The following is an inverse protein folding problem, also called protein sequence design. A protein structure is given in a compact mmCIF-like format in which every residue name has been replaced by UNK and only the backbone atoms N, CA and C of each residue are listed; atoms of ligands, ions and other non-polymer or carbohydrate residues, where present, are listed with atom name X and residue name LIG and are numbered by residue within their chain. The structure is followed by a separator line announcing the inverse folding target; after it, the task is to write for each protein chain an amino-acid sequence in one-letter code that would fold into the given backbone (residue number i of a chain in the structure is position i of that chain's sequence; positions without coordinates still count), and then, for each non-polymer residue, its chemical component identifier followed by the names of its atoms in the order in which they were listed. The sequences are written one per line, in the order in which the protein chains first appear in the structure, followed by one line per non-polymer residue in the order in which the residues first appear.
data_IF_391257329729
#
_entry.id   IF_391257329729
#
_cell.length_a   1.000
_cell.length_b   1.000
_cell.length_c   1.000
_cell.angle_alpha   90.00
_cell.angle_beta   90.00
_cell.angle_gamma   90.00
#
_symmetry.space_group_name_H-M   'P 1'
#
loop_
_entity.id
_entity.type
_entity.pdbx_description
1 polymer ?
#
# COMPACT_ATOMS: atom_id res chain seq x y z
N UNK A 1 60.55 -18.07 -19.88
CA UNK A 1 59.11 -17.35 -19.82
C UNK A 1 58.39 -18.12 -19.45
N UNK A 2 58.39 -18.43 -17.88
CA UNK A 2 57.04 -18.68 -17.15
C UNK A 2 56.02 -19.59 -17.16
N UNK A 3 55.56 -20.25 -16.48
CA UNK A 3 54.26 -20.74 -15.33
C UNK A 3 53.96 -21.71 -16.04
N UNK A 4 53.63 -23.11 -15.79
CA UNK A 4 52.86 -23.75 -15.12
C UNK A 4 51.22 -24.24 -14.96
N UNK A 5 51.20 -25.25 -14.91
CA UNK A 5 49.76 -25.81 -14.03
C UNK A 5 48.68 -25.44 -14.20
N UNK A 6 47.62 -25.61 -13.94
CA UNK A 6 46.99 -27.25 -13.75
C UNK A 6 45.83 -27.35 -12.99
N UNK A 7 45.32 -28.67 -12.86
CA UNK A 7 43.93 -28.76 -12.13
C UNK A 7 42.53 -28.69 -12.81
N UNK A 8 41.86 -29.71 -13.01
CA UNK A 8 40.65 -29.70 -12.94
C UNK A 8 40.20 -29.84 -11.50
N UNK A 9 39.07 -29.19 -11.00
CA UNK A 9 38.68 -29.48 -9.97
C UNK A 9 36.55 -29.29 -9.66
N UNK A 10 35.64 -29.99 -10.01
CA UNK A 10 34.18 -29.94 -9.68
C UNK A 10 34.20 -28.61 -8.34
N UNK A 11 33.58 -27.60 -8.45
CA UNK A 11 33.08 -26.87 -7.52
C UNK A 11 31.37 -27.47 -8.19
N UNK A 12 30.89 -27.88 -7.29
CA UNK A 12 29.31 -28.26 -6.74
C UNK A 12 29.62 -27.25 -5.71
N UNK A 13 28.95 -26.19 -6.18
CA UNK A 13 28.55 -25.20 -5.15
C UNK A 13 27.20 -25.36 -4.35
N UNK A 14 27.62 -26.29 -3.17
CA UNK A 14 26.21 -26.14 -1.94
C UNK A 14 25.97 -24.60 -2.34
N UNK A 15 24.76 -24.48 -2.87
CA UNK A 15 24.12 -23.32 -2.04
C UNK A 15 23.71 -23.38 -0.76
N UNK A 16 24.38 -22.94 0.26
CA UNK A 16 24.23 -22.74 1.67
C UNK A 16 22.56 -21.91 1.53
N UNK A 17 21.78 -22.40 2.35
CA UNK A 17 20.54 -22.26 2.16
C UNK A 17 20.16 -20.56 3.28
N UNK A 18 21.46 -20.13 3.55
CA UNK A 18 21.60 -18.94 4.52
C UNK A 18 21.98 -17.57 3.37
N UNK A 19 22.18 -17.76 2.37
CA UNK A 19 22.96 -16.85 1.21
C UNK A 19 21.69 -16.36 -0.37
N UNK A 20 20.61 -17.15 0.48
CA UNK A 20 18.93 -16.95 -0.34
C UNK A 20 18.00 -16.38 0.18
N UNK A 21 18.24 -15.31 1.43
CA UNK A 21 17.51 -14.37 2.22
C UNK A 21 17.85 -13.08 1.44
N UNK A 22 17.31 -12.87 0.31
CA UNK A 22 17.15 -11.01 -0.18
C UNK A 22 16.30 -10.93 0.75
N UNK A 23 16.00 -10.11 1.96
CA UNK A 23 14.72 -9.66 2.92
C UNK A 23 13.87 -8.84 2.12
N UNK A 24 12.91 -9.82 1.86
CA UNK A 24 11.49 -8.75 1.20
C UNK A 24 11.23 -7.28 1.84
N UNK A 25 11.61 -6.39 0.89
CA UNK A 25 10.90 -5.04 1.44
C UNK A 25 10.08 -5.18 2.26
N UNK A 26 10.22 -4.53 3.58
CA UNK A 26 8.95 -4.53 4.44
C UNK A 26 8.00 -4.00 3.26
N UNK A 27 6.55 -4.36 3.33
CA UNK A 27 5.39 -3.54 2.98
C UNK A 27 4.77 -3.04 3.40
N UNK A 28 4.86 -3.24 4.79
CA UNK A 28 4.95 -2.04 6.00
C UNK A 28 5.88 -1.53 6.73
N UNK A 29 5.41 -0.22 6.82
CA UNK A 29 6.51 0.23 8.04
C UNK A 29 5.28 1.65 9.20
N UNK A 30 5.09 0.91 10.18
CA UNK A 30 4.54 1.19 10.99
C UNK A 30 5.29 2.33 12.17
N UNK A 31 4.88 3.63 12.50
CA UNK A 31 5.48 4.65 13.50
C UNK A 31 4.04 4.66 14.20
N UNK A 32 4.29 5.44 15.52
CA UNK A 32 3.18 6.20 16.01
C UNK A 32 2.24 7.32 15.38
N UNK A 33 2.39 7.63 14.59
CA UNK A 33 1.97 9.26 13.74
C UNK A 33 1.12 8.38 12.41
N UNK A 34 2.17 7.31 11.17
CA UNK A 34 2.00 7.21 9.92
C UNK A 34 2.44 5.86 10.00
N UNK A 35 1.44 5.05 8.99
CA UNK A 35 1.79 3.71 8.68
C UNK A 35 1.85 3.56 7.30
N UNK A 36 3.49 3.14 6.57
CA UNK A 36 3.59 3.39 5.08
C UNK A 36 3.49 1.94 4.76
N UNK A 37 2.20 1.93 3.55
CA UNK A 37 2.14 0.73 2.94
C UNK A 37 2.79 1.12 1.38
N UNK A 38 3.14 -0.45 1.26
CA UNK A 38 3.30 -0.34 -0.61
C UNK A 38 1.98 -1.03 -1.09
N UNK A 39 1.15 -0.50 -2.10
CA UNK A 39 0.20 -0.64 -2.50
C UNK A 39 0.69 -0.76 -4.34
N UNK A 40 -0.57 -1.62 -4.69
CA UNK A 40 -0.86 -1.95 -6.53
C UNK A 40 -1.44 -0.36 -6.94
N UNK A 41 -0.77 -0.29 -7.93
CA UNK A 41 -1.56 0.46 -8.85
C UNK A 41 -2.58 -0.52 -9.69
N UNK A 42 -3.74 0.39 -9.88
CA UNK A 42 -4.76 -0.10 -10.50
C UNK A 42 -5.40 0.81 -11.68
N UNK A 43 -5.15 0.06 -13.04
CA UNK A 43 -5.31 0.64 -14.57
C UNK A 43 -7.45 0.60 -13.64
N UNK A 44 -8.33 1.48 -14.69
CA UNK A 44 -9.24 1.68 -14.51
C UNK A 44 -9.91 0.43 -15.09
N UNK A 45 -9.85 -0.44 -15.91
CA UNK A 45 -9.93 -1.62 -16.20
C UNK A 45 -9.86 -2.74 -15.83
N UNK A 46 -9.10 -2.52 -14.86
CA UNK A 46 -8.66 -3.49 -13.63
C UNK A 46 -10.13 -4.27 -13.38
N UNK A 47 -9.83 -5.51 -13.60
CA UNK A 47 -11.02 -6.74 -13.03
C UNK A 47 -11.54 -6.68 -11.48
N UNK A 48 -10.33 -6.24 -10.85
CA UNK A 48 -11.18 -5.68 -8.88
C UNK A 48 -11.68 -4.29 -8.76
N UNK A 49 -11.79 -3.58 -9.60
CA UNK A 49 -12.80 -2.65 -9.93
C UNK A 49 -14.05 -2.92 -10.48
N UNK A 50 -14.75 -3.98 -10.18
CA UNK A 50 -15.73 -4.30 -10.73
C UNK A 50 -16.97 -4.62 -9.57
N UNK A 51 -17.52 -3.22 -10.17
CA UNK A 51 -18.40 -3.02 -9.10
C UNK A 51 -18.64 -1.47 -8.64
N UNK A 52 -17.22 -0.88 -8.90
CA UNK A 52 -16.73 0.37 -8.38
C UNK A 52 -17.28 1.30 -9.19
N UNK A 53 -17.47 2.44 -8.63
CA UNK A 53 -18.02 3.71 -9.46
C UNK A 53 -16.69 3.87 -10.98
N UNK A 54 -16.90 4.47 -11.53
CA UNK A 54 -16.43 4.81 -12.73
C UNK A 54 -15.16 5.97 -12.45
N UNK A 55 -13.79 5.88 -12.60
CA UNK A 55 -12.97 7.13 -11.92
C UNK A 55 -13.26 8.59 -12.85
N UNK A 56 -13.52 9.02 -12.11
CA UNK A 56 -13.82 10.41 -12.42
C UNK A 56 -12.94 10.87 -13.85
N UNK A 57 -13.56 11.64 -14.70
CA UNK A 57 -12.33 11.86 -15.98
C UNK A 57 -11.12 12.63 -16.07
N UNK A 58 -11.32 13.74 -14.66
CA UNK A 58 -10.52 14.83 -14.76
C UNK A 58 -9.73 14.36 -13.07
N UNK A 59 -9.82 13.21 -12.80
CA UNK A 59 -8.57 12.59 -11.16
C UNK A 59 -7.92 12.01 -11.70
N UNK A 60 -6.67 12.88 -11.45
CA UNK A 60 -5.33 12.08 -11.77
C UNK A 60 -4.87 10.86 -10.97
N UNK A 61 -5.55 11.00 -9.80
CA UNK A 61 -5.01 9.37 -8.72
C UNK A 61 -5.95 8.26 -9.22
N UNK A 62 -5.07 7.56 -9.42
CA UNK A 62 -5.65 5.86 -9.81
C UNK A 62 -6.60 4.57 -8.29
N UNK A 63 -7.04 3.94 -8.90
CA UNK A 63 -7.44 3.24 -7.70
C UNK A 63 -6.46 2.83 -7.34
N UNK A 64 -5.79 2.01 -5.89
CA UNK A 64 -4.71 1.52 -5.53
C UNK A 64 -5.58 0.01 -4.59
N UNK A 65 -4.36 -0.84 -4.84
CA UNK A 65 -5.04 -1.97 -3.53
C UNK A 65 -3.87 -2.21 -2.48
N UNK A 66 -4.53 -1.96 -1.70
CA UNK A 66 -3.30 -1.91 -0.19
C UNK A 66 -3.76 -3.46 -0.08
N UNK A 67 -2.43 -4.26 0.10
CA UNK A 67 -2.47 -5.87 -0.11
C UNK A 67 -2.47 -6.00 1.53
N UNK A 68 -2.93 -6.83 2.17
CA UNK A 68 -2.44 -7.35 3.77
C UNK A 68 -1.50 -8.93 3.73
N UNK A 69 -0.66 -8.40 4.29
CA UNK A 69 0.59 -8.92 4.84
C UNK A 69 0.18 -10.02 5.79
N UNK A 70 -0.24 -11.00 6.03
CA UNK A 70 -0.34 -11.78 7.08
C UNK A 70 1.42 -11.19 7.64
N UNK A 71 1.03 -11.15 9.32
CA UNK A 71 2.42 -11.02 10.03
C UNK A 71 3.05 -12.32 10.42
N UNK A 72 2.05 -13.59 9.91
CA UNK A 72 2.72 -14.80 10.08
C UNK A 72 3.52 -14.96 8.65
N UNK A 73 4.77 -15.74 8.51
CA UNK A 73 5.61 -16.07 7.33
C UNK A 73 5.58 -17.34 7.02
N UNK A 74 4.63 -18.10 7.65
CA UNK A 74 4.53 -19.30 7.36
C UNK A 74 4.75 -19.79 5.65
N UNK A 75 5.81 -20.56 5.55
CA UNK A 75 5.73 -21.05 3.82
C UNK A 75 4.72 -20.94 3.41
N UNK A 76 3.34 -21.69 4.11
CA UNK A 76 2.02 -22.16 3.52
C UNK A 76 1.50 -20.89 2.93
N UNK A 77 1.45 -19.60 3.36
CA UNK A 77 1.29 -17.95 3.29
C UNK A 77 1.91 -17.72 2.12
N UNK A 78 3.22 -17.94 2.21
CA UNK A 78 4.46 -17.93 1.21
C UNK A 78 3.77 -18.13 -0.34
N UNK A 79 3.35 -19.50 -0.27
CA UNK A 79 3.14 -20.14 -1.43
C UNK A 79 1.62 -20.02 -1.85
N UNK A 80 0.42 -19.56 -0.86
CA UNK A 80 -0.38 -18.94 -1.30
C UNK A 80 -0.73 -18.78 -2.73
N UNK A 81 -1.69 -19.10 -3.99
CA UNK A 81 -1.45 -18.28 -4.81
C UNK A 81 -2.62 -16.97 -4.66
N UNK A 82 -3.34 -16.91 -3.54
CA UNK A 82 -4.12 -15.44 -3.25
C UNK A 82 -3.63 -14.67 -2.29
N UNK A 83 -3.69 -13.61 -2.23
CA UNK A 83 -3.35 -12.14 -1.44
C UNK A 83 -4.85 -11.35 -1.03
N UNK A 84 -5.23 -11.60 0.51
CA UNK A 84 -6.05 -10.62 0.62
C UNK A 84 -6.07 -8.83 0.48
N UNK A 85 -7.09 -8.23 0.09
CA UNK A 85 -6.79 -6.71 -0.06
C UNK A 85 -7.99 -5.70 0.56
N UNK A 86 -7.11 -4.17 0.47
CA UNK A 86 -8.51 -3.46 0.38
C UNK A 86 -8.43 -2.04 -0.26
N UNK A 87 -9.30 -1.99 -0.93
CA UNK A 87 -9.16 -0.89 -2.19
C UNK A 87 -8.79 0.47 -1.36
N UNK A 88 -8.33 1.30 -2.47
CA UNK A 88 -8.42 2.54 -2.55
C UNK A 88 -8.83 3.51 -3.41
N UNK A 89 -10.07 4.09 -2.70
CA UNK A 89 -10.58 5.08 -3.95
C UNK A 89 -10.13 6.87 -4.00
N UNK A 90 -9.89 7.30 -5.36
CA UNK A 90 -9.89 8.71 -5.03
C UNK A 90 -10.89 9.63 -4.66
N UNK A 91 -9.84 10.33 -4.01
CA UNK A 91 -10.95 11.25 -3.20
C UNK A 91 -12.25 12.38 -4.36
N UNK A 92 -11.77 12.39 -5.60
CA UNK A 92 -12.56 12.80 -6.45
C UNK A 92 -13.88 12.40 -6.57
N UNK A 93 -13.15 11.09 -7.26
CA UNK A 93 -14.14 9.72 -8.07
C UNK A 93 -15.08 9.54 -6.64
N UNK A 94 -14.69 9.11 -5.39
CA UNK A 94 -15.22 8.85 -4.14
C UNK A 94 -16.65 9.93 -3.96
N UNK A 95 -15.78 11.63 -4.24
CA UNK A 95 -17.26 12.56 -4.10
C UNK A 95 -17.46 12.78 -5.19
N UNK A 96 -17.65 12.16 -6.29
CA UNK A 96 -18.36 12.49 -7.92
C UNK A 96 -17.94 14.06 -8.17
N UNK A 97 -16.73 14.44 -8.09
CA UNK A 97 -15.87 15.39 -8.42
C UNK A 97 -17.17 16.44 -7.85
N UNK A 98 -17.41 16.51 -6.73
CA UNK A 98 -18.29 17.33 -6.20
C UNK A 98 -17.71 18.39 -5.04
N UNK A 99 -16.64 18.34 -4.78
CA UNK A 99 -15.10 18.36 -4.21
C UNK A 99 -14.03 19.88 -4.91
N UNK A 100 -14.69 21.36 -4.18
CA UNK A 100 -13.61 21.84 -5.42
C UNK A 100 -12.26 21.90 -4.20
N UNK A 101 -11.64 21.07 -4.93
CA UNK A 101 -10.21 21.00 -4.31
C UNK A 101 -8.93 21.97 -4.53
N UNK A 102 -9.17 22.82 -5.85
CA UNK A 102 -8.56 24.46 -5.59
C UNK A 102 -8.20 24.97 -4.05
N UNK A 103 -7.37 24.54 -3.25
CA UNK A 103 -7.22 24.98 -2.34
C UNK A 103 -5.93 24.23 -0.89
N UNK A 104 -5.58 23.11 -1.18
CA UNK A 104 -5.11 22.29 -0.41
C UNK A 104 -4.41 21.38 -0.97
N UNK A 105 -3.05 21.28 -1.16
CA UNK A 105 -2.03 20.21 -2.09
C UNK A 105 -2.29 18.71 -1.84
N UNK A 106 -2.56 18.52 -0.74
CA UNK A 106 -2.88 17.50 0.45
C UNK A 106 -3.80 16.93 -0.16
N UNK A 107 -4.69 17.29 -0.25
CA UNK A 107 -6.50 16.90 -1.60
C UNK A 107 -6.11 16.42 -2.76
N UNK A 108 -5.24 16.66 -3.53
CA UNK A 108 -4.37 16.36 -4.76
C UNK A 108 -3.96 14.82 -4.71
N UNK A 109 -3.68 14.79 -3.73
CA UNK A 109 -3.46 12.82 -4.17
C UNK A 109 -3.77 11.82 -2.44
N UNK A 110 -5.35 12.63 -2.20
CA UNK A 110 -5.78 11.69 -1.06
C UNK A 110 -6.58 10.91 -1.81
N UNK A 111 -6.69 9.24 -0.98
CA UNK A 111 -7.65 8.46 -1.43
C UNK A 111 -7.64 8.46 -0.26
N UNK A 112 -9.07 7.35 -0.10
CA UNK A 112 -9.86 6.91 0.68
C UNK A 112 -10.03 5.70 1.15
N UNK A 113 -10.39 4.79 2.02
CA UNK A 113 -10.36 3.02 1.93
C UNK A 113 -11.00 2.78 2.05
N UNK A 114 -12.06 2.01 1.07
CA UNK A 114 -13.29 1.53 1.14
C UNK A 114 -13.75 0.57 1.95
N UNK A 115 -14.51 1.37 2.17
CA UNK A 115 -15.06 0.76 3.92
C UNK A 115 -15.36 -0.98 4.15
N UNK A 116 -16.62 -1.56 3.21
CA UNK A 116 -16.46 -2.57 2.66
C UNK A 116 -15.15 -3.36 2.22
N UNK A 117 -14.41 -3.33 1.94
CA UNK A 117 -13.41 -4.10 1.44
C UNK A 117 -12.21 -4.17 2.36
N UNK A 118 -12.53 -2.97 3.62
CA UNK A 118 -11.69 -2.88 4.89
C UNK A 118 -11.94 -3.99 5.87
N UNK A 119 -13.52 -3.99 6.02
CA UNK A 119 -14.18 -5.07 6.84
C UNK A 119 -14.14 -6.52 6.47
N UNK A 120 -14.46 -6.80 5.45
CA UNK A 120 -14.78 -7.81 4.37
C UNK A 120 -13.33 -8.08 2.96
N UNK A 121 -12.03 -8.24 2.84
CA UNK A 121 -11.31 -8.63 2.16
C UNK A 121 -11.48 -8.83 1.03
N UNK A 122 -10.88 -8.83 -0.42
CA UNK A 122 -11.00 -9.16 -1.85
C UNK A 122 -9.75 -10.27 -1.91
N UNK A 123 -10.28 -11.00 -1.99
CA UNK A 123 -9.30 -12.34 -2.44
C UNK A 123 -8.61 -11.75 -3.82
N UNK A 124 -7.65 -11.89 -3.68
CA UNK A 124 -6.32 -10.99 -5.12
C UNK A 124 -6.00 -12.30 -5.19
N UNK A 125 -5.64 -13.24 -6.99
CA UNK A 125 -4.51 -13.96 -7.38
C UNK A 125 -3.23 -13.09 -7.75
N UNK A 126 -2.39 -13.49 -7.22
CA UNK A 126 -1.29 -13.08 -7.27
C UNK A 126 -0.70 -12.80 -8.70
N UNK A 127 -0.98 -13.64 -9.99
CA UNK A 127 -1.00 -13.33 -11.07
C UNK A 127 -1.53 -12.15 -11.56
N UNK A 128 -2.93 -11.04 -10.69
CA UNK A 128 -3.20 -9.95 -11.11
C UNK A 128 -2.19 -8.94 -10.70
N UNK A 129 -1.05 -9.12 -9.74
CA UNK A 129 -0.69 -7.73 -9.19
C UNK A 129 1.02 -8.13 -9.79
N UNK A 130 1.47 -8.87 -10.84
CA UNK A 130 2.78 -9.19 -11.26
C UNK A 130 3.29 -7.88 -12.16
N UNK A 131 2.32 -7.35 -13.03
CA UNK A 131 2.95 -6.01 -13.64
C UNK A 131 2.25 -5.13 -13.31
N UNK A 132 2.25 -4.87 -12.33
CA UNK A 132 1.29 -3.92 -11.55
C UNK A 132 2.10 -2.98 -10.90
N UNK A 133 2.36 -1.36 -11.21
CA UNK A 133 3.51 -0.61 -10.68
C UNK A 133 2.90 -0.69 -9.00
N UNK A 134 4.49 -0.35 -7.94
CA UNK A 134 3.92 -0.20 -6.40
C UNK A 134 4.40 1.24 -6.28
N UNK A 135 3.46 1.60 -5.37
CA UNK A 135 3.13 3.09 -4.84
C UNK A 135 3.54 3.02 -2.94
N UNK A 136 3.33 3.91 -2.71
CA UNK A 136 3.65 4.31 -1.40
C UNK A 136 2.03 5.29 -1.01
N UNK A 137 1.48 4.53 0.11
CA UNK A 137 0.47 5.45 0.67
C UNK A 137 0.62 5.19 2.16
N UNK A 138 0.67 7.04 2.90
CA UNK A 138 1.00 6.99 4.13
C UNK A 138 -0.44 7.25 4.35
N UNK A 139 -0.79 6.11 5.68
CA UNK A 139 -1.82 6.46 6.72
C UNK A 139 -1.51 6.94 7.59
N UNK A 140 -2.89 7.48 8.37
CA UNK A 140 -2.70 8.25 9.86
C UNK A 140 -3.65 8.73 10.12
N UNK A 141 -3.93 10.13 11.32
CA UNK A 141 -4.91 10.52 11.46
C UNK A 141 -5.26 11.83 10.99
N UNK A 142 -4.28 12.28 10.72
CA UNK A 142 -4.15 13.64 9.27
C UNK A 142 -3.08 13.85 8.90
N UNK A 143 -2.84 14.81 7.80
CA UNK A 143 -2.24 15.15 6.84
C UNK A 143 -0.63 15.46 7.62
N UNK A 144 -1.43 16.88 8.64
CA UNK A 144 -0.14 16.87 9.55
C UNK A 144 0.40 15.97 10.60
N UNK A 145 -0.28 15.16 11.13
CA UNK A 145 0.36 13.66 11.55
C UNK A 145 1.03 13.01 10.87
N UNK A 146 1.05 12.77 9.96
CA UNK A 146 1.32 11.99 8.59
C UNK A 146 3.33 13.01 8.47
N UNK A 147 3.47 13.79 8.31
CA UNK A 147 4.31 14.23 7.40
C UNK A 147 4.89 15.55 9.34
N UNK A 148 4.80 14.65 10.31
CA UNK A 148 4.94 15.47 11.45
C UNK A 148 6.50 15.07 11.34
N UNK A 149 7.32 16.12 11.81
CA UNK A 149 9.07 15.13 12.08
C UNK A 149 9.45 14.64 10.65
N UNK A 150 9.29 15.00 9.06
CA UNK A 150 9.73 14.65 8.10
C UNK A 150 10.53 16.16 7.39
N UNK A 151 11.62 15.93 7.32
CA UNK A 151 11.85 17.10 6.38
C UNK A 151 10.89 17.90 5.03
N UNK A 152 11.14 19.06 4.60
CA UNK A 152 10.62 19.39 3.46
C UNK A 152 10.82 18.67 2.17
N UNK A 153 12.54 18.00 2.20
CA UNK A 153 12.67 17.40 0.96
C UNK A 153 11.69 15.88 1.14
N UNK A 154 11.76 15.23 2.41
CA UNK A 154 11.16 14.05 2.52
C UNK A 154 9.26 14.19 2.56
N UNK A 155 8.57 15.64 2.48
CA UNK A 155 7.41 15.86 2.13
C UNK A 155 7.46 16.03 1.17
N UNK A 156 8.61 16.89 0.12
CA UNK A 156 8.10 16.78 -1.49
C UNK A 156 8.40 15.68 -2.31
N UNK A 157 9.10 14.26 -1.66
CA UNK A 157 9.32 13.49 -1.79
C UNK A 157 8.14 12.60 -2.09
N UNK A 158 7.42 12.90 -0.73
CA UNK A 158 6.40 11.84 -0.87
C UNK A 158 4.74 12.32 -1.50
N UNK A 159 4.98 13.81 -1.51
CA UNK A 159 4.30 14.26 -2.41
C UNK A 159 4.32 14.31 -4.17
N UNK A 160 5.59 13.70 -4.20
CA UNK A 160 5.48 13.33 -5.68
C UNK A 160 5.36 12.16 -6.11
N UNK A 161 5.16 11.28 -5.29
CA UNK A 161 5.28 9.86 -5.92
C UNK A 161 4.69 9.24 -4.72
N UNK A 162 3.74 9.73 -4.06
CA UNK A 162 2.82 9.06 -2.69
C UNK A 162 1.62 9.53 -2.76
N UNK A 163 0.83 8.70 -1.75
CA UNK A 163 -0.54 8.58 -1.57
C UNK A 163 -0.70 9.04 0.00
N UNK A 164 -1.88 9.70 0.05
CA UNK A 164 -2.37 10.08 1.46
C UNK A 164 -3.61 9.19 1.90
N UNK A 165 -3.38 8.65 3.41
CA UNK A 165 -5.20 8.01 3.43
C UNK A 165 -5.50 8.19 5.06
N UNK A 166 -6.36 9.20 5.27
CA UNK A 166 -6.50 9.40 6.50
C UNK A 166 -7.87 8.97 7.14
N UNK A 167 -8.73 8.37 5.89
CA UNK A 167 -9.86 7.79 6.54
C UNK A 167 -10.81 7.10 5.70
N UNK A 168 -11.43 6.01 5.92
CA UNK A 168 -12.15 4.92 5.52
C UNK A 168 -13.29 5.88 4.84
N UNK A 169 -14.24 5.31 3.96
CA UNK A 169 -15.47 5.90 2.69
C UNK A 169 -16.37 4.35 2.50
N UNK A 170 -17.91 5.11 2.82
CA UNK A 170 -17.91 4.06 2.57
C UNK A 170 -19.11 4.44 1.06
N UNK A 171 -18.49 3.46 -0.40
CA UNK A 171 -19.26 3.93 -1.43
C UNK A 171 -21.38 4.02 -1.59
N UNK A 172 -21.87 3.66 -0.62
CA UNK A 172 -23.58 3.71 -0.70
C UNK A 172 -23.90 4.62 0.01
N UNK A 173 -23.43 5.11 0.72
CA UNK A 173 -23.69 6.46 1.65
C UNK A 173 -23.53 7.84 1.39
N UNK A 174 -21.76 7.41 1.28
CA UNK A 174 -20.73 8.21 0.99
C UNK A 174 -20.18 9.14 2.04
N UNK A 175 -20.60 8.64 3.37
CA UNK A 175 -20.30 8.89 4.54
C UNK A 175 -18.66 8.18 4.83
N UNK A 176 -17.96 9.19 5.76
CA UNK A 176 -16.89 9.11 6.24
C UNK A 176 -17.04 7.80 6.81
N UNK A 177 -15.74 7.28 6.95
CA UNK A 177 -15.68 5.80 8.19
C UNK A 177 -14.20 6.10 8.60
N UNK A 178 -13.93 5.76 9.70
CA UNK A 178 -12.37 5.56 10.47
C UNK A 178 -11.94 4.42 10.08
N UNK A 179 -10.30 4.77 9.88
CA UNK A 179 -9.61 3.79 9.32
C UNK A 179 -9.62 2.56 9.89
N UNK A 180 -9.64 1.05 9.55
CA UNK A 180 -9.23 0.29 10.31
C UNK A 180 -7.81 -0.46 11.05
N UNK A 181 -7.86 -0.51 11.77
CA UNK A 181 -6.74 -1.43 12.76
C UNK A 181 -5.73 -1.42 12.06
N UNK A 182 -6.19 -2.48 10.60
CA UNK A 182 -4.86 -3.13 10.02
C UNK A 182 -4.40 -1.68 8.68
N UNK A 183 -4.91 -1.04 8.56
CA UNK A 183 -4.62 0.27 7.89
C UNK A 183 -3.54 1.07 8.82
N UNK A 184 -4.36 1.72 9.58
CA UNK A 184 -3.38 2.00 10.74
C UNK A 184 -4.02 2.36 12.01
N UNK A 185 -3.42 2.17 13.14
CA UNK A 185 -3.73 2.11 14.67
C UNK A 185 -3.58 3.41 14.95
N UNK A 186 -3.95 4.09 15.75
CA UNK A 186 -3.38 5.27 16.30
C UNK A 186 -2.84 5.45 17.61
N UNK A 187 -2.22 5.82 18.32
CA UNK A 187 -1.99 5.67 19.60
C UNK A 187 -2.92 5.95 20.71
N UNK A 188 -3.60 7.31 20.30
CA UNK A 188 -4.60 7.48 21.00
C UNK A 188 -5.79 6.41 21.60
N UNK A 189 -5.64 5.54 20.50
CA UNK A 189 -6.54 4.43 20.70
C UNK A 189 -5.79 2.83 21.84
N UNK A 190 -4.69 3.45 21.99
CA UNK A 190 -3.72 2.49 23.07
C UNK A 190 -4.12 2.81 23.94
N UNK A 191 -4.94 3.22 24.68
CA UNK A 191 -5.30 3.58 26.04
C UNK A 191 -6.29 2.49 26.53
N UNK A 192 -6.24 1.38 27.28
CA UNK A 192 -6.89 0.98 28.40
C UNK A 192 -6.07 -0.61 28.18
N UNK A 193 -5.02 -0.44 28.98
CA UNK A 193 -4.59 -1.95 29.99
C UNK A 193 -3.88 -0.95 31.19
N UNK A 194 -5.15 -0.48 32.17
CA UNK A 194 -4.66 -0.71 33.92
C UNK A 194 -5.70 -1.89 34.03
#
# INVERSE_FOLDING_TARGET
MDLQEGHMFKALVALDPSTTSIPTPKLKNISRLRTEHQVYELRDSHRLLAGMDKREPDDPNPYLLAIWTPECNSVREANSQTVIGTLLVPSRTAMRGRFPLNGTYFQVNEVFADHASSLEPIDVPRDWLWDLPRRTVYFGTSTSSIFRGMSTAQIQYCFRRGFVCVRGFEHKTRAPRPLFARLHFPSSKLKNKT
#
